data_IF_020845021451
#
_entry.id   IF_020845021451
#
_cell.length_a   1.000
_cell.length_b   1.000
_cell.length_c   1.000
_cell.angle_alpha   90.00
_cell.angle_beta   90.00
_cell.angle_gamma   90.00
#
_symmetry.space_group_name_H-M   'P 1'
#
loop_
_entity.id
_entity.type
_entity.pdbx_description
1 polymer ?
#
# COMPACT_ATOMS: atom_id res chain seq x y z
N UNK A 1 14.96 -5.59 2.76
CA UNK A 1 14.29 -4.89 1.81
C UNK A 1 13.12 -4.99 1.57
N UNK A 2 11.83 -5.76 1.86
CA UNK A 2 10.74 -5.82 1.61
C UNK A 2 9.61 -5.48 2.19
N UNK A 3 9.62 -5.21 3.63
CA UNK A 3 8.55 -5.04 4.52
C UNK A 3 8.26 -3.68 4.88
N UNK A 4 8.06 -2.72 3.91
CA UNK A 4 7.36 -1.53 4.32
C UNK A 4 6.08 -1.17 3.62
N UNK A 5 5.42 -2.60 3.46
CA UNK A 5 4.44 -2.40 1.92
C UNK A 5 3.14 -2.76 2.13
N UNK A 6 2.38 -2.63 3.26
CA UNK A 6 1.05 -2.86 2.87
C UNK A 6 0.25 -0.96 2.96
N UNK A 7 0.43 0.00 2.57
CA UNK A 7 -0.01 1.18 2.64
C UNK A 7 1.51 1.60 1.46
N UNK A 8 2.86 1.42 1.37
CA UNK A 8 3.71 1.61 0.24
C UNK A 8 3.37 0.48 -0.86
N UNK A 9 2.85 -1.11 -0.86
CA UNK A 9 2.35 -2.18 -1.46
C UNK A 9 1.58 -1.57 -2.62
N UNK A 10 0.63 -0.41 -3.14
CA UNK A 10 0.36 0.32 -3.94
C UNK A 10 1.16 0.92 -4.83
N UNK A 11 2.00 0.97 -4.16
CA UNK A 11 3.52 1.80 -4.85
C UNK A 11 4.86 1.54 -5.35
N UNK A 12 4.83 0.22 -4.21
CA UNK A 12 5.88 -0.54 -4.40
C UNK A 12 6.38 -1.50 -5.32
N UNK A 13 5.13 -2.26 -5.97
CA UNK A 13 4.81 -3.52 -6.94
C UNK A 13 5.26 -3.19 -7.78
N UNK A 14 5.13 -1.41 -8.43
CA UNK A 14 5.22 -1.05 -9.65
C UNK A 14 6.61 -0.59 -10.34
N UNK A 15 7.83 -0.66 -8.87
CA UNK A 15 9.05 -0.31 -9.05
C UNK A 15 10.16 -1.55 -9.61
N UNK A 16 9.91 -2.59 -10.05
CA UNK A 16 10.98 -3.25 -10.40
C UNK A 16 10.32 -4.66 -11.67
N UNK A 17 9.32 -5.32 -11.22
CA UNK A 17 9.03 -6.37 -11.97
C UNK A 17 7.38 -5.80 -11.96
N UNK A 18 6.99 -5.72 -13.48
CA UNK A 18 5.62 -5.33 -14.13
C UNK A 18 4.07 -6.16 -13.72
N UNK A 19 3.15 -5.43 -12.60
CA UNK A 19 1.99 -6.84 -12.32
C UNK A 19 1.55 -7.44 -12.89
N UNK A 20 2.19 -7.97 -14.10
CA UNK A 20 2.22 -8.93 -14.88
C UNK A 20 2.59 -10.15 -14.58
N UNK A 21 3.84 -9.91 -13.90
CA UNK A 21 4.54 -11.49 -13.80
C UNK A 21 4.19 -11.44 -12.22
N UNK A 22 3.98 -10.89 -10.96
CA UNK A 22 3.77 -10.99 -9.89
C UNK A 22 1.58 -11.29 -9.94
N UNK A 23 1.08 -10.64 -10.19
CA UNK A 23 -0.37 -10.93 -9.91
C UNK A 23 -0.70 -12.29 -10.18
N UNK A 24 -0.49 -13.12 -11.51
CA UNK A 24 -0.92 -14.65 -11.48
C UNK A 24 -0.62 -15.53 -10.63
N UNK A 25 0.67 -14.60 -9.23
CA UNK A 25 0.94 -15.33 -8.88
C UNK A 25 0.72 -15.57 -7.12
N UNK A 26 -0.23 -14.56 -7.43
CA UNK A 26 -0.62 -14.27 -5.81
C UNK A 26 -1.44 -15.21 -4.85
N UNK A 27 -2.25 -16.50 -5.60
CA UNK A 27 -2.41 -17.16 -5.06
C UNK A 27 -1.47 -18.30 -4.14
N UNK A 28 -0.26 -18.21 -4.57
CA UNK A 28 0.91 -18.87 -3.30
C UNK A 28 1.69 -17.88 -3.16
N UNK A 29 2.11 -16.81 -3.24
CA UNK A 29 2.85 -15.85 -2.97
C UNK A 29 2.40 -15.20 -1.51
N UNK A 30 0.96 -14.75 -1.21
CA UNK A 30 0.21 -14.69 -0.27
C UNK A 30 0.10 -15.59 0.21
N UNK A 31 -0.19 -17.19 0.76
CA UNK A 31 -0.06 -17.89 1.87
C UNK A 31 1.82 -17.86 2.02
N UNK A 32 2.42 -18.13 0.92
CA UNK A 32 3.65 -18.01 1.81
C UNK A 32 4.76 -17.29 2.51
N UNK A 33 3.70 -15.85 2.13
CA UNK A 33 4.17 -14.55 2.92
C UNK A 33 3.16 -14.65 4.65
N UNK A 34 2.25 -14.93 4.33
CA UNK A 34 1.49 -15.15 5.31
C UNK A 34 2.26 -16.30 6.85
N UNK A 35 2.69 -16.99 5.59
CA UNK A 35 3.81 -18.37 7.09
C UNK A 35 4.84 -18.13 6.99
N UNK A 36 5.46 -16.61 7.19
CA UNK A 36 6.19 -15.84 7.54
C UNK A 36 6.18 -15.34 9.17
N UNK A 37 4.94 -15.29 9.11
CA UNK A 37 4.16 -14.45 10.66
C UNK A 37 3.44 -15.53 11.64
N UNK A 38 2.82 -16.45 10.90
CA UNK A 38 1.77 -17.62 11.36
C UNK A 38 2.43 -19.17 10.66
N UNK A 39 2.48 -19.96 11.60
CA UNK A 39 2.40 -21.47 10.87
C UNK A 39 0.64 -21.91 10.70
N UNK A 40 -0.35 -21.92 9.92
CA UNK A 40 -1.40 -22.10 9.78
C UNK A 40 -1.78 -23.51 9.36
N UNK A 41 -2.61 -23.97 10.49
CA UNK A 41 -2.79 -25.74 10.21
C UNK A 41 -3.34 -25.90 8.74
N UNK A 42 -3.74 -26.86 8.40
CA UNK A 42 -4.31 -27.78 7.05
C UNK A 42 -5.59 -27.03 7.03
N UNK A 43 -6.25 -26.92 7.66
CA UNK A 43 -7.75 -26.26 8.15
C UNK A 43 -8.17 -25.15 7.65
N UNK A 44 -6.54 -23.89 8.47
CA UNK A 44 -6.75 -22.76 8.57
C UNK A 44 -6.10 -22.34 6.82
N UNK A 45 -4.99 -23.32 6.05
CA UNK A 45 -4.56 -22.99 5.23
C UNK A 45 -5.68 -23.53 3.80
N UNK A 46 -6.42 -24.18 4.05
CA UNK A 46 -7.78 -24.90 3.02
C UNK A 46 -8.49 -23.38 3.16
N UNK A 47 -9.29 -22.70 4.08
CA UNK A 47 -9.55 -21.78 4.26
C UNK A 47 -9.19 -20.48 3.51
N UNK A 48 -8.15 -20.33 4.27
CA UNK A 48 -6.92 -18.96 3.34
C UNK A 48 -6.99 -19.20 2.32
N UNK A 49 -7.05 -20.34 1.67
CA UNK A 49 -7.07 -20.42 -0.15
C UNK A 49 -8.06 -20.51 -0.89
N UNK A 50 -9.28 -20.81 -0.35
CA UNK A 50 -10.48 -20.84 -0.91
C UNK A 50 -10.87 -19.01 -0.69
N UNK A 51 -10.67 -18.27 0.48
CA UNK A 51 -11.35 -16.83 0.51
C UNK A 51 -10.87 -16.23 0.25
N UNK A 52 -8.93 -16.58 -0.97
CA UNK A 52 -7.99 -15.47 -1.29
C UNK A 52 -8.90 -16.16 -2.60
N UNK A 53 -8.43 -17.24 -3.25
CA UNK A 53 -9.24 -17.29 -4.57
C UNK A 53 -10.62 -15.93 -4.60
N UNK A 54 -11.58 -16.24 -4.06
CA UNK A 54 -13.00 -15.32 -4.11
C UNK A 54 -12.37 -13.98 -3.99
N UNK A 55 -11.19 -13.37 -3.59
CA UNK A 55 -10.97 -11.83 -3.30
C UNK A 55 -9.82 -11.30 -4.37
N UNK A 56 -9.22 -12.61 -5.18
CA UNK A 56 -8.42 -12.25 -6.59
C UNK A 56 -9.65 -12.31 -7.46
N UNK A 57 -10.65 -12.69 -7.45
CA UNK A 57 -11.78 -12.66 -8.51
C UNK A 57 -12.40 -11.82 -8.76
N UNK A 58 -12.83 -11.12 -7.31
CA UNK A 58 -13.01 -9.59 -7.03
C UNK A 58 -12.75 -8.61 -7.42
N UNK A 59 -11.29 -8.62 -7.20
CA UNK A 59 -10.27 -8.00 -7.37
C UNK A 59 -10.25 -7.47 -8.68
N UNK A 60 -9.64 -8.72 -9.52
CA UNK A 60 -9.43 -8.64 -11.02
C UNK A 60 -10.99 -8.15 -12.03
N UNK A 61 -11.61 -8.28 -11.01
CA UNK A 61 -13.61 -7.84 -11.96
C UNK A 61 -13.66 -6.45 -11.62
N UNK A 62 -13.22 -5.93 -10.29
CA UNK A 62 -13.35 -4.25 -9.82
C UNK A 62 -12.28 -3.71 -9.78
N UNK A 63 -11.55 -4.16 -9.40
CA UNK A 63 -10.23 -3.53 -8.73
C UNK A 63 -8.79 -2.65 -9.49
N UNK A 64 -9.05 -3.64 -10.37
CA UNK A 64 -7.80 -3.61 -11.85
C UNK A 64 -8.23 -2.18 -12.36
N UNK A 65 -9.63 -2.50 -13.38
CA UNK A 65 -10.47 -1.51 -14.10
C UNK A 65 -10.36 -0.43 -13.38
N UNK A 66 -10.67 -0.16 -12.20
CA UNK A 66 -10.54 0.71 -11.48
C UNK A 66 -9.34 0.97 -11.35
N UNK A 67 -8.24 0.91 -11.30
CA UNK A 67 -6.85 1.20 -11.38
C UNK A 67 -6.64 2.02 -12.56
N UNK A 68 -6.57 0.67 -13.71
CA UNK A 68 -6.35 1.11 -15.05
C UNK A 68 -7.00 2.62 -15.62
N UNK A 69 -8.13 2.82 -14.99
CA UNK A 69 -9.07 4.16 -15.14
C UNK A 69 -8.38 5.49 -14.76
N UNK A 70 -7.72 5.10 -13.54
CA UNK A 70 -7.62 6.09 -12.48
C UNK A 70 -5.98 6.51 -13.16
N UNK A 71 -5.30 5.59 -13.58
CA UNK A 71 -4.25 5.37 -13.84
C UNK A 71 -4.41 6.92 -15.18
N UNK A 72 -5.46 6.55 -15.58
CA UNK A 72 -5.28 7.34 -17.69
C UNK A 72 -5.75 8.72 -17.05
N UNK A 73 -6.83 8.77 -16.12
CA UNK A 73 -7.08 9.65 -15.57
C UNK A 73 -5.85 11.04 -15.65
N UNK A 74 -4.84 10.21 -14.42
CA UNK A 74 -3.81 11.15 -14.07
C UNK A 74 -2.65 10.98 -15.24
N UNK A 75 -2.63 10.36 -15.99
CA UNK A 75 -1.44 10.60 -17.74
C UNK A 75 -2.65 12.10 -18.22
N UNK A 76 -3.91 12.00 -18.36
CA UNK A 76 -4.46 13.15 -19.36
C UNK A 76 -4.26 14.52 -18.77
N UNK A 77 -4.14 14.31 -17.34
CA UNK A 77 -4.21 15.59 -16.44
C UNK A 77 -2.53 15.73 -16.71
N UNK A 78 -1.72 15.06 -16.53
CA UNK A 78 0.30 15.29 -16.78
C UNK A 78 0.25 15.52 -18.36
N UNK A 79 -0.53 15.09 -19.32
CA UNK A 79 -0.36 15.35 -20.51
C UNK A 79 0.08 16.52 -21.09
N UNK A 80 -0.63 17.54 -20.48
CA UNK A 80 -0.36 18.81 -21.24
C UNK A 80 0.57 19.58 -20.45
N UNK A 81 1.00 20.29 -21.47
CA UNK A 81 2.66 20.96 -20.75
C UNK A 81 2.11 22.34 -20.37
N UNK A 82 1.09 22.60 -21.04
CA UNK A 82 0.92 24.34 -20.98
C UNK A 82 -0.12 24.35 -19.55
N UNK A 83 -0.64 23.52 -19.46
CA UNK A 83 -2.08 23.84 -18.04
C UNK A 83 -1.30 23.16 -17.00
N UNK A 84 -0.54 24.04 -16.33
CA UNK A 84 -0.62 23.62 -14.70
C UNK A 84 -1.63 22.56 -14.18
N UNK A 85 -0.75 21.55 -13.60
CA UNK A 85 -1.86 20.77 -12.37
C UNK A 85 -1.92 21.46 -11.48
N UNK A 86 -2.79 22.01 -11.06
CA UNK A 86 -2.94 22.58 -9.79
C UNK A 86 -3.33 21.78 -8.07
N UNK A 87 -3.24 22.09 -7.22
CA UNK A 87 -3.20 21.88 -6.29
C UNK A 87 -4.47 20.31 -5.47
N UNK A 88 -5.71 21.28 -6.22
CA UNK A 88 -7.02 20.54 -5.53
C UNK A 88 -6.81 19.47 -6.68
N UNK A 89 -6.52 19.12 -8.00
CA UNK A 89 -6.54 17.70 -8.91
C UNK A 89 -5.62 17.30 -8.02
N UNK A 90 -4.27 17.10 -7.94
CA UNK A 90 -3.70 16.32 -7.65
C UNK A 90 -4.05 15.79 -5.91
N UNK A 91 -4.56 16.74 -5.44
CA UNK A 91 -5.79 16.23 -4.25
C UNK A 91 -6.19 15.51 -4.25
N UNK A 92 -7.37 15.61 -5.27
CA UNK A 92 -8.18 14.88 -5.98
C UNK A 92 -7.76 12.85 -6.44
N UNK A 93 -7.40 13.26 -7.05
CA UNK A 93 -6.11 11.89 -7.20
C UNK A 93 -5.79 11.01 -6.08
N UNK A 94 -5.29 11.72 -5.19
CA UNK A 94 -4.73 11.15 -3.55
C UNK A 94 -6.28 10.41 -2.95
N UNK A 95 -6.84 11.58 -2.91
CA UNK A 95 -8.15 10.87 -2.25
C UNK A 95 -8.92 9.60 -2.92
N UNK A 96 -8.96 9.79 -4.09
CA UNK A 96 -9.45 8.65 -4.95
C UNK A 96 -8.57 7.20 -4.77
N UNK A 97 -7.44 7.45 -4.55
CA UNK A 97 -6.24 6.47 -4.84
C UNK A 97 -6.56 5.49 -2.60
N UNK A 98 -7.35 6.44 -1.94
CA UNK A 98 -7.39 6.06 -0.56
C UNK A 98 -8.46 6.05 -0.36
N UNK A 99 -9.24 6.29 -1.60
CA UNK A 99 -11.19 5.38 -1.67
C UNK A 99 -10.50 4.09 -2.10
N UNK A 100 -9.79 3.68 -3.00
CA UNK A 100 -9.42 2.45 -3.77
C UNK A 100 -8.78 1.61 -2.65
N UNK A 101 -7.67 2.10 -1.55
CA UNK A 101 -7.51 1.44 -0.79
C UNK A 101 -8.54 1.02 0.67
N UNK A 102 -9.45 2.13 0.60
CA UNK A 102 -10.77 1.69 1.73
C UNK A 102 -11.14 1.07 0.83
N UNK A 103 -11.87 0.63 -0.10
CA UNK A 103 -12.40 -0.18 -0.51
C UNK A 103 -12.18 -1.88 -0.97
N UNK A 104 -10.56 -2.19 -1.04
CA UNK A 104 -10.35 -2.77 -0.45
C UNK A 104 -10.15 -3.46 0.97
N UNK A 105 -9.72 -2.78 1.63
CA UNK A 105 -9.40 -3.16 3.16
C UNK A 105 -11.03 -3.53 3.68
N UNK A 106 -12.18 -2.76 3.51
CA UNK A 106 -13.43 -3.44 3.61
C UNK A 106 -14.05 -4.72 2.76
N UNK A 107 -12.96 -4.88 1.59
CA UNK A 107 -13.69 -6.40 1.19
C UNK A 107 -13.01 -7.76 1.67
N UNK A 108 -11.70 -7.29 2.07
CA UNK A 108 -10.64 -8.59 2.62
C UNK A 108 -10.85 -8.36 4.09
N UNK A 109 -10.97 -7.10 4.72
CA UNK A 109 -10.97 -7.13 6.01
C UNK A 109 -11.73 -8.66 6.83
N UNK A 110 -13.14 -8.96 6.43
CA UNK A 110 -14.29 -9.71 6.96
C UNK A 110 -13.05 -11.37 7.08
N UNK A 111 -12.52 -11.41 5.89
CA UNK A 111 -11.53 -12.83 5.30
C UNK A 111 -11.00 -12.95 6.42
N UNK A 112 -9.73 -11.49 6.31
CA UNK A 112 -8.56 -11.47 7.87
C UNK A 112 -8.86 -11.67 9.45
N UNK A 113 -10.01 -11.72 9.70
CA UNK A 113 -10.65 -11.40 10.77
C UNK A 113 -11.30 -12.99 11.18
N UNK A 114 -11.38 -13.46 9.89
CA UNK A 114 -12.48 -15.11 10.11
C UNK A 114 -11.16 -15.99 10.34
N UNK A 115 -10.35 -15.74 9.39
CA UNK A 115 -8.82 -16.69 9.87
C UNK A 115 -8.31 -16.54 10.76
N UNK A 116 -8.25 -15.24 11.76
CA UNK A 116 -7.46 -15.02 13.27
C UNK A 116 -8.12 -15.40 14.00
N UNK A 117 -9.34 -15.74 14.33
CA UNK A 117 -10.53 -16.14 14.90
C UNK A 117 -10.41 -17.28 15.07
N UNK A 118 -9.68 -18.39 14.17
CA UNK A 118 -9.42 -19.49 14.25
C UNK A 118 -8.03 -20.18 14.59
N UNK A 119 -7.17 -18.89 15.00
CA UNK A 119 -5.94 -19.34 15.60
C UNK A 119 -5.76 -19.79 17.10
N UNK A 120 -4.58 -20.82 17.16
CA UNK A 120 -4.80 -20.91 18.45
C UNK A 120 -3.86 -19.86 19.10
N UNK A 121 -3.44 -20.34 20.63
CA UNK A 121 -3.03 -19.41 21.46
C UNK A 121 -1.50 -19.40 21.19
N UNK A 122 -0.64 -20.72 20.93
CA UNK A 122 0.80 -20.55 20.54
C UNK A 122 1.13 -19.83 18.80
N UNK A 123 -0.10 -19.67 18.16
CA UNK A 123 -0.44 -19.46 16.90
C UNK A 123 -0.37 -17.95 16.78
N UNK A 124 -1.30 -17.69 17.59
CA UNK A 124 -1.08 -15.74 18.12
C UNK A 124 0.16 -15.10 18.57
N UNK A 125 0.72 -15.90 19.75
CA UNK A 125 2.47 -15.64 19.86
C UNK A 125 3.23 -15.77 19.44
N UNK A 126 3.03 -16.63 18.23
CA UNK A 126 4.43 -16.85 16.88
C UNK A 126 4.03 -15.56 16.20
N UNK A 127 2.78 -15.26 16.10
CA UNK A 127 2.47 -13.95 15.15
C UNK A 127 2.85 -12.64 15.80
N UNK A 128 2.67 -12.33 16.97
CA UNK A 128 2.86 -11.09 17.66
C UNK A 128 4.59 -10.93 17.85
N UNK A 129 5.26 -12.31 18.57
CA UNK A 129 6.43 -12.35 18.37
C UNK A 129 7.70 -12.03 16.48
N UNK A 130 6.99 -12.78 15.41
CA UNK A 130 7.30 -12.26 14.28
C UNK A 130 6.57 -11.36 13.97
N UNK A 131 5.81 -10.24 14.22
CA UNK A 131 5.55 -8.78 14.25
C UNK A 131 6.55 -7.64 15.08
N UNK A 132 6.98 -8.12 16.31
CA UNK A 132 7.86 -7.68 16.99
C UNK A 132 9.65 -7.42 16.42
N UNK A 133 9.67 -8.76 15.83
CA UNK A 133 11.03 -9.21 14.80
C UNK A 133 11.19 -7.93 13.94
N UNK A 134 10.12 -7.75 13.50
CA UNK A 134 9.87 -6.56 12.10
C UNK A 134 9.79 -5.08 12.73
N UNK A 135 9.22 -5.06 13.76
CA UNK A 135 9.26 -3.70 14.92
C UNK A 135 11.05 -3.57 15.36
N UNK A 136 11.31 -4.24 15.77
CA UNK A 136 13.00 -3.77 15.90
C UNK A 136 13.56 -4.02 14.66
N UNK A 137 13.58 -4.56 13.79
CA UNK A 137 13.97 -4.27 12.21
C UNK A 137 14.28 -2.57 11.71
N UNK A 138 12.67 -2.43 11.78
CA UNK A 138 12.31 -1.04 11.50
C UNK A 138 12.87 -0.30 12.11
N UNK A 139 12.91 -0.23 13.49
CA UNK A 139 13.57 0.68 14.85
C UNK A 139 14.71 0.81 14.10
N UNK A 140 15.69 -0.21 14.21
CA UNK A 140 17.00 -0.44 13.88
C UNK A 140 17.23 0.41 11.89
N UNK A 141 15.92 0.44 11.51
CA UNK A 141 16.71 1.04 10.15
C UNK A 141 16.00 2.44 9.68
N UNK A 142 14.80 3.02 10.80
CA UNK A 142 14.43 4.05 10.59
C UNK A 142 14.11 5.04 11.78
N UNK A 143 14.31 4.54 12.58
CA UNK A 143 14.38 5.42 14.25
C UNK A 143 15.82 5.50 14.83
N UNK A 144 16.60 4.72 14.74
CA UNK A 144 17.85 4.72 15.59
C UNK A 144 18.86 4.89 14.67
N UNK A 145 18.44 5.79 13.76
CA UNK A 145 19.50 6.44 12.53
C UNK A 145 19.51 8.08 12.64
N UNK A 146 20.69 9.10 12.56
CA UNK A 146 20.57 10.11 12.86
C UNK A 146 19.38 10.62 11.62
N UNK A 147 19.15 11.96 12.24
CA UNK A 147 17.97 12.64 10.84
C UNK A 147 18.75 13.28 9.52
N UNK A 148 20.13 13.06 9.58
CA UNK A 148 20.63 13.61 8.36
C UNK A 148 20.78 12.37 7.44
N UNK A 149 21.15 11.22 7.99
CA UNK A 149 21.12 9.61 7.15
C UNK A 149 19.57 9.24 6.90
N UNK A 150 18.44 9.63 7.36
CA UNK A 150 17.25 9.37 7.27
C UNK A 150 16.88 10.09 5.67
N UNK A 151 17.27 11.46 5.96
CA UNK A 151 16.93 12.46 4.64
C UNK A 151 17.48 11.80 3.91
N UNK A 152 18.80 11.92 3.76
CA UNK A 152 19.66 10.62 2.63
C UNK A 152 19.01 9.97 2.27
N UNK A 153 18.62 8.70 2.97
CA UNK A 153 18.27 7.00 2.61
C UNK A 153 16.71 7.85 1.90
N UNK A 154 16.06 9.09 2.31
CA UNK A 154 14.71 9.26 1.24
C UNK A 154 15.06 9.85 0.27
N UNK A 155 15.59 10.82 0.14
CA UNK A 155 16.37 11.19 -1.02
C UNK A 155 16.64 10.51 -2.23
N UNK A 156 17.84 9.17 -1.51
CA UNK A 156 18.04 8.17 -2.83
C UNK A 156 17.11 7.18 -3.49
N UNK A 157 15.74 6.66 -2.39
CA UNK A 157 15.09 6.31 -2.58
C UNK A 157 13.70 7.17 -3.34
N UNK A 158 13.65 8.36 -3.53
CA UNK A 158 12.80 9.11 -4.10
C UNK A 158 13.56 9.34 -5.69
N UNK A 159 14.75 9.50 -5.85
CA UNK A 159 15.48 10.02 -7.17
C UNK A 159 15.33 8.45 -7.52
N UNK A 160 15.11 7.34 -6.92
CA UNK A 160 15.39 5.68 -7.72
C UNK A 160 13.96 5.57 -7.89
N UNK A 161 12.91 5.96 -7.58
CA UNK A 161 11.45 6.09 -8.06
C UNK A 161 11.21 7.10 -9.09
N UNK A 162 11.54 8.47 -8.85
CA UNK A 162 11.80 9.02 -9.95
C UNK A 162 12.25 8.84 -11.25
N UNK A 163 13.26 8.13 -11.39
CA UNK A 163 14.07 7.66 -13.00
C UNK A 163 13.39 6.59 -13.35
N UNK A 164 12.69 6.02 -12.42
CA UNK A 164 11.41 4.78 -13.15
C UNK A 164 10.50 5.42 -13.93
N UNK A 165 9.84 6.29 -13.46
CA UNK A 165 8.75 7.70 -13.89
C UNK A 165 9.37 8.07 -14.93
N UNK A 166 9.82 9.37 -14.72
CA UNK A 166 10.58 10.18 -16.09
C UNK A 166 12.21 9.75 -16.82
N UNK A 167 12.86 8.39 -16.67
CA UNK A 167 13.90 8.06 -16.76
C UNK A 167 15.19 9.24 -15.98
N UNK A 168 15.74 9.73 -16.88
CA UNK A 168 16.97 10.29 -16.29
C UNK A 168 16.63 11.18 -15.79
N UNK A 169 16.52 11.83 -14.29
CA UNK A 169 16.52 13.06 -13.79
C UNK A 169 17.62 14.11 -14.21
N UNK A 170 17.02 15.65 -14.12
CA UNK A 170 17.37 16.97 -14.00
C UNK A 170 18.25 16.90 -12.98
N UNK A 171 19.21 18.11 -12.85
CA UNK A 171 20.43 18.55 -11.51
C UNK A 171 18.70 19.33 -11.16
N UNK A 172 17.57 19.90 -11.93
CA UNK A 172 16.89 20.60 -11.24
C UNK A 172 16.03 19.53 -10.44
N UNK A 173 15.63 18.25 -10.86
CA UNK A 173 14.81 17.64 -10.60
C UNK A 173 15.25 17.03 -9.31
N UNK A 174 16.51 16.43 -9.34
CA UNK A 174 17.53 16.48 -8.01
C UNK A 174 17.40 16.94 -6.58
N UNK A 175 17.59 18.66 -7.09
CA UNK A 175 17.57 19.30 -6.08
C UNK A 175 15.62 19.70 -5.37
N UNK A 176 15.11 19.33 -6.14
CA UNK A 176 13.48 19.42 -5.96
C UNK A 176 13.25 18.35 -5.22
N UNK A 177 13.73 17.36 -5.41
CA UNK A 177 13.42 16.03 -4.33
C UNK A 177 14.28 16.34 -3.06
N UNK A 178 16.10 16.65 -3.42
CA UNK A 178 16.17 17.24 -2.05
C UNK A 178 15.67 18.09 -1.05
N UNK A 179 15.05 19.36 -1.47
CA UNK A 179 13.97 19.97 -0.89
C UNK A 179 12.94 19.29 -0.05
N UNK A 180 12.22 18.57 -1.22
CA UNK A 180 11.49 17.75 -0.37
C UNK A 180 11.75 16.95 0.76
N UNK A 181 12.76 15.89 0.80
CA UNK A 181 13.30 15.15 1.58
C UNK A 181 13.64 15.75 3.05
N UNK A 182 14.49 17.07 2.82
CA UNK A 182 14.61 18.17 3.60
C UNK A 182 13.40 18.60 4.53
N UNK A 183 11.99 18.86 4.10
CA UNK A 183 10.71 19.58 4.29
C UNK A 183 10.15 18.22 5.04
N UNK A 184 10.28 17.46 4.59
CA UNK A 184 9.15 15.98 4.90
C UNK A 184 9.42 15.95 7.12
N UNK A 185 8.82 16.09 7.18
CA UNK A 185 8.41 15.91 8.91
C UNK A 185 8.47 14.37 9.33
N UNK A 186 9.64 14.33 10.09
CA UNK A 186 9.87 12.67 11.02
C UNK A 186 8.70 12.12 11.50
N UNK A 187 8.54 11.23 10.74
CA UNK A 187 7.23 10.75 11.54
C UNK A 187 7.58 9.00 11.99
N UNK A 188 9.03 8.61 11.39
CA UNK A 188 9.17 7.48 11.72
C UNK A 188 9.09 6.32 13.09
N UNK A 189 9.57 7.16 14.57
CA UNK A 189 8.67 6.68 16.01
C UNK A 189 7.13 6.56 16.36
N UNK A 190 6.33 8.06 15.62
CA UNK A 190 5.08 7.71 15.82
C UNK A 190 4.37 7.00 14.45
N UNK A 191 5.21 6.03 13.45
CA UNK A 191 4.63 5.38 12.89
C UNK A 191 4.93 3.96 13.65
N UNK A 192 6.32 4.04 14.48
CA UNK A 192 6.53 2.28 15.15
C UNK A 192 5.10 2.59 16.28
N UNK A 193 5.38 3.91 17.11
CA UNK A 193 4.29 3.47 18.06
C UNK A 193 3.06 3.61 17.99
N UNK A 194 2.09 4.17 16.55
CA UNK A 194 0.61 4.26 16.39
C UNK A 194 1.12 2.09 15.94
N UNK A 195 2.01 1.49 15.07
CA UNK A 195 2.21 0.41 15.34
C UNK A 195 2.20 -0.81 16.16
N UNK A 196 2.53 -0.08 17.37
CA UNK A 196 3.31 -1.04 18.61
C UNK A 196 1.48 -1.32 19.20
N UNK A 197 1.24 -0.33 19.12
CA UNK A 197 -0.35 0.32 19.53
C UNK A 197 -1.51 -0.68 19.13
N UNK A 198 -1.37 -0.67 18.17
CA UNK A 198 -2.62 -1.69 17.03
C UNK A 198 -2.30 -2.93 17.32
N UNK A 199 -0.82 -3.54 17.49
CA UNK A 199 -0.65 -5.00 17.62
C UNK A 199 -1.02 -5.25 18.94
N UNK A 200 -0.68 -4.35 20.09
CA UNK A 200 -1.11 -4.83 21.73
C UNK A 200 -2.39 -4.95 21.54
N UNK A 201 -3.00 -3.69 20.76
CA UNK A 201 -4.86 -3.93 20.76
C UNK A 201 -5.04 -4.76 20.12
N UNK A 202 -4.53 -5.64 18.95
CA UNK A 202 -5.34 -6.90 18.10
C UNK A 202 -4.42 -8.21 19.24
N UNK A 203 -3.83 -8.00 19.86
CA UNK A 203 -3.07 -9.13 21.02
C UNK A 203 -3.87 -9.35 21.88
N UNK A 204 -4.79 -8.56 22.47
CA UNK A 204 -5.83 -8.08 23.47
C UNK A 204 -6.96 -8.61 23.18
N UNK A 205 -7.32 -8.30 21.94
CA UNK A 205 -8.60 -9.09 21.35
C UNK A 205 -8.56 -10.54 21.11
N UNK A 206 -7.64 -10.99 20.57
CA UNK A 206 -7.50 -12.08 20.06
C UNK A 206 -7.41 -12.83 21.35
N UNK A 207 -6.70 -12.67 22.08
CA UNK A 207 -6.66 -13.08 23.40
C UNK A 207 -7.99 -13.34 24.68
N UNK A 208 -9.09 -12.55 23.82
CA UNK A 208 -10.85 -12.69 24.21
C UNK A 208 -11.41 -13.57 23.51
N UNK A 209 -11.22 -13.97 22.09
CA UNK A 209 -11.87 -14.25 20.97
C UNK A 209 -12.87 -15.21 21.50
N UNK A 210 -12.75 -15.89 22.47
CA UNK A 210 -13.96 -16.77 22.97
C UNK A 210 -15.12 -16.17 24.22
N UNK A 211 -14.60 -15.06 24.46
CA UNK A 211 -15.42 -14.68 25.71
C UNK A 211 -16.25 -13.20 24.74
N UNK A 212 -16.57 -12.91 23.95
CA UNK A 212 -17.19 -11.48 23.94
C UNK A 212 -17.80 -12.19 22.33
N UNK A 213 -19.07 -11.78 22.01
CA UNK A 213 -19.64 -11.19 20.96
C UNK A 213 -19.43 -10.48 19.82
N UNK A 214 -18.51 -9.17 20.79
CA UNK A 214 -18.31 -8.01 20.28
C UNK A 214 -16.89 -7.66 19.40
N UNK A 215 -16.08 -8.79 20.15
CA UNK A 215 -14.44 -9.49 19.73
C UNK A 215 -14.61 -9.52 18.23
N UNK A 216 -15.45 -9.57 17.24
CA UNK A 216 -15.52 -10.15 15.75
C UNK A 216 -15.20 -8.75 15.30
N UNK A 217 -16.02 -7.99 15.68
CA UNK A 217 -17.12 -6.60 15.24
C UNK A 217 -15.47 -5.35 15.65
N UNK A 218 -14.88 -5.27 17.09
CA UNK A 218 -13.79 -4.61 17.27
C UNK A 218 -12.75 -5.01 16.55
N UNK A 219 -11.82 -6.13 16.07
CA UNK A 219 -11.03 -6.57 15.46
C UNK A 219 -11.22 -6.11 13.90
N UNK A 220 -12.38 -6.46 13.30
CA UNK A 220 -12.81 -6.10 12.10
C UNK A 220 -12.36 -4.71 11.67
N UNK A 221 -13.23 -3.62 12.68
CA UNK A 221 -12.69 -2.49 13.21
C UNK A 221 -10.81 -1.86 12.63
N UNK A 222 -10.68 -2.60 14.33
CA UNK A 222 -9.22 -2.33 13.79
C UNK A 222 -8.12 -2.66 12.58
N UNK A 223 -8.43 -4.02 11.86
CA UNK A 223 -8.60 -3.92 10.54
C UNK A 223 -8.29 -3.18 9.15
N UNK A 224 -9.90 -2.70 9.14
CA UNK A 224 -10.25 -2.12 8.45
C UNK A 224 -10.06 -0.12 8.56
N UNK A 225 -10.04 0.14 10.01
CA UNK A 225 -9.56 2.01 9.77
C UNK A 225 -8.77 1.52 11.03
N UNK A 226 -7.39 1.07 10.87
CA UNK A 226 -6.43 1.64 11.85
C UNK A 226 -6.11 2.70 12.11
N UNK A 227 -6.35 3.72 11.22
CA UNK A 227 -6.19 5.15 11.42
C UNK A 227 -7.10 6.02 12.50
N UNK A 228 -7.80 5.37 12.81
CA UNK A 228 -8.81 5.47 13.83
C UNK A 228 -8.25 5.52 15.11
N UNK A 229 -6.91 5.31 15.63
CA UNK A 229 -6.39 4.69 16.71
C UNK A 229 -4.83 5.56 16.86
N UNK A 230 -4.98 6.66 15.27
CA UNK A 230 -3.74 7.36 15.31
C UNK A 230 -3.85 8.75 16.73
N UNK A 231 -2.63 9.36 17.13
CA UNK A 231 -3.11 10.12 18.01
C UNK A 231 -3.32 11.61 17.45
N UNK A 232 -3.77 12.78 17.29
CA UNK A 232 -4.28 14.23 16.94
C UNK A 232 -2.42 14.63 16.15
N UNK A 233 -1.14 14.50 16.92
CA UNK A 233 -0.03 15.06 16.52
C UNK A 233 0.14 14.38 15.47
N UNK A 234 0.30 12.79 16.12
CA UNK A 234 0.92 11.80 14.04
C UNK A 234 -0.12 12.20 13.16
N UNK A 235 -1.51 12.22 13.41
CA UNK A 235 -2.23 12.51 11.74
C UNK A 235 -1.94 14.06 11.39
N UNK A 236 -1.45 15.00 12.40
CA UNK A 236 -1.13 16.28 11.81
C UNK A 236 -0.08 16.21 10.97
N UNK A 237 1.45 15.40 11.92
CA UNK A 237 2.38 15.10 10.64
C UNK A 237 2.27 14.40 9.74
N UNK A 238 1.16 13.54 9.57
CA UNK A 238 1.13 12.77 8.07
C UNK A 238 0.38 13.86 7.23
N UNK A 239 -0.30 14.55 7.29
CA UNK A 239 -1.43 15.55 6.92
C UNK A 239 -0.31 16.38 6.44
N UNK A 240 0.52 17.27 7.29
CA UNK A 240 1.89 17.72 6.68
C UNK A 240 2.56 17.41 5.74
N UNK A 241 3.29 15.88 5.73
CA UNK A 241 3.58 15.00 4.85
C UNK A 241 3.03 14.76 3.40
N UNK A 242 1.94 14.40 3.53
CA UNK A 242 0.63 14.79 2.43
C UNK A 242 0.71 16.16 1.23
N UNK A 243 0.98 17.10 1.99
CA UNK A 243 0.96 18.47 1.51
C UNK A 243 2.07 18.72 1.17
N UNK A 244 3.00 18.25 1.39
CA UNK A 244 4.40 18.45 1.36
C UNK A 244 4.77 17.69 0.12
N UNK A 245 4.34 16.24 -0.09
CA UNK A 245 4.57 15.54 -1.65
C UNK A 245 3.37 16.26 -2.24
N UNK A 246 2.17 16.77 -2.08
CA UNK A 246 1.72 16.55 -3.54
C UNK A 246 2.42 18.06 -4.00
N UNK A 247 2.46 19.05 -3.17
CA UNK A 247 3.53 20.04 -3.61
C UNK A 247 4.71 19.60 -4.40
N UNK A 248 5.57 19.17 -3.92
CA UNK A 248 6.20 18.36 -4.37
C UNK A 248 6.14 17.63 -6.04
N UNK A 249 5.41 16.97 -6.21
CA UNK A 249 4.97 16.69 -7.28
C UNK A 249 4.40 17.46 -8.10
N UNK A 250 3.77 18.92 -8.08
CA UNK A 250 2.92 19.64 -8.78
C UNK A 250 4.53 20.18 -9.55
N UNK A 251 5.49 20.30 -8.48
CA UNK A 251 6.87 21.36 -8.61
C UNK A 251 7.86 20.18 -9.63
N UNK A 252 7.44 18.83 -9.48
CA UNK A 252 8.23 17.96 -10.79
C UNK A 252 7.75 17.78 -11.95
N UNK A 253 6.25 17.99 -11.65
CA UNK A 253 5.26 18.34 -13.01
C UNK A 253 6.05 19.59 -13.78
N UNK A 254 6.45 20.61 -13.43
CA UNK A 254 6.44 21.53 -14.15
C UNK A 254 8.09 21.59 -14.69
N UNK A 255 9.05 20.72 -14.07
CA UNK A 255 10.18 20.28 -14.22
C UNK A 255 10.34 19.14 -15.50
N UNK A 256 9.35 18.79 -15.87
CA UNK A 256 9.58 18.05 -16.92
C UNK A 256 9.64 18.06 -18.51
N UNK A 257 10.94 17.77 -18.44
CA UNK A 257 11.33 18.12 -19.67
C UNK A 257 9.83 17.36 -21.15
N UNK A 258 10.20 17.38 -22.78
CA UNK A 258 9.31 16.99 -23.49
C UNK A 258 9.40 15.59 -23.79
N UNK A 259 11.10 14.83 -23.53
CA UNK A 259 10.97 13.55 -23.65
C UNK A 259 10.21 12.62 -22.28
N UNK A 260 11.02 13.86 -21.22
CA UNK A 260 10.63 13.14 -19.81
C UNK A 260 8.91 12.86 -19.85
N UNK A 261 8.09 13.80 -20.32
CA UNK A 261 6.52 13.69 -20.17
C UNK A 261 6.16 12.89 -21.35
N UNK A 262 6.84 12.50 -22.43
CA UNK A 262 6.50 11.48 -23.34
C UNK A 262 6.96 10.25 -22.93
N UNK A 263 7.73 10.00 -22.21
CA UNK A 263 8.34 8.66 -21.14
C UNK A 263 7.07 8.50 -20.15
N UNK A 264 7.34 9.63 -18.85
CA UNK A 264 6.00 9.27 -18.06
C UNK A 264 4.65 8.58 -18.72
N UNK A 265 3.80 9.39 -19.76
CA UNK A 265 2.86 8.96 -20.39
C UNK A 265 2.73 7.12 -21.03
N UNK A 266 3.80 7.50 -21.14
CA UNK A 266 4.20 6.01 -21.70
C UNK A 266 4.05 4.87 -20.73
N UNK A 267 4.87 5.35 -19.80
CA UNK A 267 5.12 4.72 -18.27
C UNK A 267 3.79 4.11 -17.70
N UNK A 268 2.35 5.33 -17.65
CA UNK A 268 1.43 5.20 -16.96
C UNK A 268 0.22 4.16 -17.99
N UNK A 269 0.42 4.76 -19.33
CA UNK A 269 -0.50 3.81 -19.95
C UNK A 269 0.02 2.39 -20.09
N UNK A 270 1.44 2.03 -20.56
CA UNK A 270 2.08 0.39 -20.18
C UNK A 270 1.30 0.19 -18.95
N UNK A 271 1.34 0.29 -17.66
CA UNK A 271 1.05 0.44 -16.23
C UNK A 271 -0.77 -0.27 -16.10
N UNK A 272 -1.41 0.92 -16.92
CA UNK A 272 -2.83 0.94 -17.06
C UNK A 272 -3.29 -0.22 -17.93
N UNK A 273 -2.72 -0.10 -18.99
CA UNK A 273 -2.82 -1.24 -20.24
C UNK A 273 -2.23 -3.09 -19.44
N UNK A 274 -1.62 -3.17 -18.42
CA UNK A 274 -0.71 -4.32 -17.36
C UNK A 274 -1.73 -4.44 -16.67
N UNK A 275 -2.93 -3.49 -16.13
CA UNK A 275 -3.94 -3.61 -15.20
C UNK A 275 -5.14 -4.30 -16.02
N UNK A 276 -5.36 -3.67 -17.32
CA UNK A 276 -6.40 -4.11 -18.69
C UNK A 276 -6.63 -5.72 -18.78
N UNK A 277 -4.60 -6.00 -18.85
CA UNK A 277 -5.00 -7.52 -19.47
C UNK A 277 -5.10 -8.46 -18.09
N UNK A 278 -4.93 -8.29 -16.65
CA UNK A 278 -5.18 -8.26 -15.76
C UNK A 278 -6.29 -8.82 -15.44
N UNK A 279 -7.06 -7.67 -15.82
CA UNK A 279 -8.92 -8.08 -15.76
C UNK A 279 -9.22 -8.80 -16.35
N UNK A 280 -10.24 -9.98 -14.97
CA UNK A 280 -11.60 -10.77 -15.67
C UNK A 280 -12.57 -10.14 -15.99
N UNK A 281 -13.04 -10.91 -16.81
CA UNK A 281 -14.32 -10.03 -17.87
C UNK A 281 -15.81 -10.08 -16.75
N UNK A 282 -16.40 -9.24 -16.97
CA UNK A 282 -17.33 -9.08 -16.01
C UNK A 282 -18.74 -9.67 -16.18
N UNK A 283 -18.75 -10.61 -17.34
CA UNK A 283 -20.13 -11.58 -17.67
C UNK A 283 -19.47 -13.07 -17.49
N UNK A 284 -18.65 -13.50 -17.10
CA UNK A 284 -18.46 -14.97 -16.24
C UNK A 284 -18.79 -15.41 -15.23
N UNK A 285 -19.68 -14.60 -14.36
CA UNK A 285 -20.45 -15.21 -13.02
C UNK A 285 -21.52 -15.53 -13.23
N UNK A 286 -22.13 -15.55 -14.76
CA UNK A 286 -23.33 -16.77 -15.02
C UNK A 286 -23.35 -17.44 -15.71
N UNK A 287 -22.31 -18.67 -15.68
CA UNK A 287 -22.47 -20.11 -15.92
C UNK A 287 -22.36 -20.64 -14.97
N UNK A 288 -23.54 -21.39 -14.00
CA UNK A 288 -22.94 -22.73 -13.47
C UNK A 288 -22.71 -23.36 -14.45
N UNK A 289 -21.16 -24.19 -13.48
CA UNK A 289 -20.65 -25.18 -13.72
C UNK A 289 -21.88 -26.42 -13.19
N UNK A 290 -22.57 -26.68 -14.63
CA UNK A 290 -23.31 -27.85 -14.52
C UNK A 290 -22.50 -29.72 -14.78
N UNK A 291 -22.10 -29.88 -13.80
CA UNK A 291 -21.63 -31.14 -13.78
C UNK A 291 -21.74 -31.68 -12.55
#
# INVERSE_FOLDING_TARGET
MKKFLIASAFLVVFAGCGPRLIYPHLDWLIPWYVNDYIALDDTQKNMLQKRLLKQLDWHCRTQLPAYAKTLRAIGREFANADQAVDYPKIQSYYIKLMELWKELMKQIGPDITDILITASNEQIDELFDNLEKQNRKFRKKYVDISTAKLVENRQKSMQKRLKYWISNPTAEQKEAIATWSKQMVPISKDWLQNREMLQDKARRLLARRNSSPEFRENLLELIVNPESLRTLAYQAKIEANIDITLKSIIQLNRLLTPAQRSYLLKRIESLASDFDKLSCDPEEVSKPTIN
#
